data_IF_111038731513
#
_entry.id   IF_111038731513
#
_cell.length_a   1.000
_cell.length_b   1.000
_cell.length_c   1.000
_cell.angle_alpha   90.00
_cell.angle_beta   90.00
_cell.angle_gamma   90.00
#
_symmetry.space_group_name_H-M   'P 1'
#
loop_
_entity.id
_entity.type
_entity.pdbx_description
1 polymer ?
#
# COMPACT_ATOMS: atom_id res chain seq x y z
N UNK A 1 -12.82 -12.63 34.55
CA UNK A 1 -12.32 -11.59 34.74
C UNK A 1 -10.68 -11.53 33.98
N UNK A 2 -10.41 -12.12 32.58
CA UNK A 2 -9.31 -11.97 32.16
C UNK A 2 -9.24 -12.50 30.50
N UNK A 3 -10.10 -11.95 29.62
CA UNK A 3 -9.78 -12.14 28.50
C UNK A 3 -9.34 -10.61 28.17
N UNK A 4 -9.14 -9.77 28.24
CA UNK A 4 -9.03 -8.35 27.52
C UNK A 4 -7.34 -8.25 27.92
N UNK A 5 -6.38 -8.16 28.90
CA UNK A 5 -5.30 -8.49 28.41
C UNK A 5 -4.41 -9.80 26.99
N UNK A 6 -5.02 -10.75 27.22
CA UNK A 6 -4.97 -11.85 26.15
C UNK A 6 -5.02 -11.18 24.88
N UNK A 7 -6.12 -10.62 24.21
CA UNK A 7 -6.35 -9.85 23.14
C UNK A 7 -5.87 -9.16 22.42
N UNK A 8 -5.58 -8.17 23.82
CA UNK A 8 -4.27 -6.78 23.88
C UNK A 8 -2.67 -7.52 23.53
N UNK A 9 -2.78 -8.61 23.68
CA UNK A 9 -1.28 -9.72 23.73
C UNK A 9 -1.12 -9.45 22.06
N UNK A 10 -2.38 -10.04 22.05
CA UNK A 10 -2.22 -11.11 20.72
C UNK A 10 -2.34 -9.81 19.16
N UNK A 11 -2.96 -8.67 20.00
CA UNK A 11 -3.06 -7.65 18.79
C UNK A 11 -1.68 -6.97 18.59
N UNK A 12 -0.56 -6.97 19.81
CA UNK A 12 0.77 -6.67 19.77
C UNK A 12 1.69 -7.07 19.02
N UNK A 13 1.16 -8.82 19.20
CA UNK A 13 1.93 -9.88 18.54
C UNK A 13 1.80 -9.46 17.06
N UNK A 14 0.43 -9.32 16.56
CA UNK A 14 0.12 -9.15 15.02
C UNK A 14 0.67 -7.88 14.27
N UNK A 15 0.44 -6.69 15.29
CA UNK A 15 1.31 -5.97 14.55
C UNK A 15 3.09 -5.93 14.66
N UNK A 16 3.53 -6.56 15.03
CA UNK A 16 5.29 -7.16 15.19
C UNK A 16 5.78 -7.89 14.26
N UNK A 17 4.50 -8.65 13.65
CA UNK A 17 4.39 -9.87 12.58
C UNK A 17 4.13 -9.33 11.14
N UNK A 18 4.72 -8.18 10.71
CA UNK A 18 5.25 -8.23 9.69
C UNK A 18 6.23 -7.63 9.56
N UNK A 19 7.30 -8.53 8.59
CA UNK A 19 9.24 -8.25 8.10
C UNK A 19 9.17 -7.47 7.68
N UNK A 20 9.33 -5.90 8.28
CA UNK A 20 9.03 -5.14 7.59
C UNK A 20 8.86 -3.62 8.18
N UNK A 21 10.42 -3.29 8.46
CA UNK A 21 10.23 -2.17 9.16
C UNK A 21 9.39 -1.18 8.87
N UNK A 22 8.06 -0.54 9.25
CA UNK A 22 7.08 0.45 9.44
C UNK A 22 7.67 1.55 8.84
N UNK A 23 8.70 2.68 9.40
CA UNK A 23 9.94 3.31 8.70
C UNK A 23 10.13 3.03 7.45
N UNK A 24 10.50 2.06 6.73
CA UNK A 24 11.41 1.56 5.92
C UNK A 24 10.13 1.51 4.57
N UNK A 25 8.84 1.21 4.93
CA UNK A 25 7.69 1.06 4.45
C UNK A 25 7.48 2.29 3.90
N UNK A 26 7.34 3.66 5.03
CA UNK A 26 6.20 4.46 4.71
C UNK A 26 7.69 5.30 4.06
N UNK A 27 8.99 5.41 4.34
CA UNK A 27 10.05 5.69 3.07
C UNK A 27 10.07 5.17 1.97
N UNK A 28 9.57 3.85 1.72
CA UNK A 28 9.34 3.41 0.28
C UNK A 28 8.15 4.26 -0.57
N UNK A 29 7.00 4.69 0.28
CA UNK A 29 6.03 5.08 0.13
C UNK A 29 5.40 6.56 -0.27
N UNK A 30 6.74 7.63 0.47
CA UNK A 30 7.28 8.86 0.22
C UNK A 30 8.37 8.88 -1.34
N UNK A 31 8.91 7.72 -1.61
CA UNK A 31 9.55 7.53 -3.23
C UNK A 31 9.15 7.54 -4.36
N UNK A 32 8.48 6.27 -3.73
CA UNK A 32 7.58 5.33 -5.20
C UNK A 32 5.95 5.43 -4.60
N UNK A 33 5.08 5.59 -5.83
CA UNK A 33 3.53 5.07 -5.19
C UNK A 33 3.53 4.04 -4.63
N UNK A 34 2.49 3.68 -4.09
CA UNK A 34 1.99 2.16 -3.39
C UNK A 34 1.90 1.11 -4.42
N UNK A 35 2.06 0.02 -4.17
CA UNK A 35 1.66 -1.26 -4.96
C UNK A 35 0.03 -0.95 -6.02
N UNK A 36 -0.65 -0.71 -6.94
CA UNK A 36 -1.73 -0.93 -7.10
C UNK A 36 -2.39 -2.67 -6.88
N UNK A 37 -3.43 -2.17 -6.39
CA UNK A 37 -4.36 -3.03 -5.88
C UNK A 37 -4.80 -4.47 -6.83
N UNK A 38 -4.81 -3.63 -8.16
CA UNK A 38 -5.31 -4.69 -9.29
C UNK A 38 -4.23 -4.62 -10.22
N UNK A 39 -4.23 -5.08 -11.21
CA UNK A 39 -3.26 -5.38 -12.62
C UNK A 39 -4.20 -4.20 -13.37
N UNK A 40 -3.27 -3.29 -14.24
CA UNK A 40 -3.47 -2.48 -14.70
C UNK A 40 -4.03 -3.00 -16.04
N UNK A 41 -5.10 -2.83 -16.53
CA UNK A 41 -5.80 -2.92 -18.20
C UNK A 41 -5.12 -3.16 -19.38
N UNK A 42 -4.36 -1.93 -18.81
CA UNK A 42 -3.37 -1.78 -19.72
C UNK A 42 -1.75 -0.74 -19.28
N UNK A 43 -0.44 -1.17 -19.66
CA UNK A 43 0.33 -0.20 -19.58
C UNK A 43 0.18 1.26 -20.34
N UNK A 44 -0.71 2.19 -21.22
CA UNK A 44 -0.45 3.32 -21.32
C UNK A 44 -0.99 4.35 -20.44
N UNK A 45 -1.76 3.79 -19.22
CA UNK A 45 -2.08 5.14 -18.69
C UNK A 45 -0.89 5.51 -17.35
N UNK A 46 -0.49 5.95 -17.61
CA UNK A 46 0.85 6.18 -17.25
C UNK A 46 0.71 7.76 -16.07
N UNK A 47 0.63 7.61 -14.70
CA UNK A 47 0.68 8.78 -14.37
C UNK A 47 1.43 9.62 -13.22
N UNK A 48 1.87 10.55 -13.17
CA UNK A 48 2.88 11.35 -11.42
C UNK A 48 2.11 11.52 -10.31
N UNK A 49 0.85 12.39 -10.17
CA UNK A 49 -0.19 12.13 -9.56
C UNK A 49 -1.51 11.53 -9.62
N UNK A 50 -1.86 11.53 -8.64
CA UNK A 50 -2.90 10.87 -8.41
C UNK A 50 -4.70 11.73 -8.94
N UNK A 51 -4.36 13.11 -9.15
CA UNK A 51 -5.22 13.73 -10.52
C UNK A 51 -5.26 13.57 -12.20
N UNK A 52 -4.31 12.58 -11.73
CA UNK A 52 -3.73 12.29 -13.74
C UNK A 52 -4.70 11.19 -14.45
N UNK A 53 -5.66 10.22 -12.89
CA UNK A 53 -6.49 9.67 -13.15
C UNK A 53 -7.58 9.72 -13.20
N UNK A 54 -8.32 8.98 -13.92
CA UNK A 54 -10.27 9.14 -13.85
C UNK A 54 -10.63 8.73 -12.96
N UNK A 55 -11.85 9.59 -12.68
CA UNK A 55 -12.69 9.33 -11.29
C UNK A 55 -12.22 7.46 -10.64
N UNK A 56 -12.19 7.09 -9.70
CA UNK A 56 -12.11 5.73 -9.33
C UNK A 56 -10.78 4.65 -9.54
N UNK A 57 -9.43 5.66 -10.44
CA UNK A 57 -8.48 5.48 -10.23
C UNK A 57 -7.44 5.67 -9.30
N UNK A 58 -6.54 5.03 -9.00
CA UNK A 58 -5.44 5.63 -7.92
C UNK A 58 -3.91 4.99 -8.67
N UNK A 59 -3.27 6.51 -8.53
CA UNK A 59 -1.74 6.32 -9.07
C UNK A 59 -1.02 5.50 -8.31
N UNK A 60 -0.57 4.50 -8.83
CA UNK A 60 0.21 3.00 -8.55
C UNK A 60 0.97 2.46 -8.91
N UNK A 61 2.18 1.87 -8.51
CA UNK A 61 3.14 1.03 -9.22
C UNK A 61 2.94 -0.78 -9.30
N UNK A 62 2.99 -0.86 -10.76
CA UNK A 62 3.10 -1.55 -11.21
C UNK A 62 3.75 -2.60 -12.18
N UNK A 63 3.78 -3.19 -12.82
CA UNK A 63 4.92 -4.29 -13.37
C UNK A 63 5.11 -3.40 -14.57
N UNK A 64 3.99 -2.53 -15.10
CA UNK A 64 4.16 -1.57 -16.31
C UNK A 64 4.87 -0.30 -16.31
N UNK A 65 5.12 -0.23 -14.45
CA UNK A 65 6.05 1.25 -13.93
C UNK A 65 4.55 1.91 -13.02
N UNK A 66 4.41 3.11 -13.04
CA UNK A 66 3.45 4.18 -12.47
C UNK A 66 2.80 4.24 -13.28
N UNK A 67 1.12 4.39 -13.20
CA UNK A 67 -0.16 3.57 -13.86
C UNK A 67 -0.76 3.91 -13.11
N UNK A 68 -2.00 4.45 -13.60
CA UNK A 68 -3.51 4.79 -12.90
C UNK A 68 -4.00 3.23 -13.10
N UNK A 69 -4.38 2.61 -11.67
CA UNK A 69 -5.28 1.56 -11.37
C UNK A 69 -6.44 1.31 -10.73
#
# INVERSE_FOLDING_TARGET
>A
MKPLLLQLLLFCLALKSVPGNIKERLKKYILDPPPCKSAPENCAQVCIYHKDCQVGLECCSSFCGIVCS
#
